data_IF_236065051162
#
_entry.id   IF_236065051162
#
_cell.length_a   1.000
_cell.length_b   1.000
_cell.length_c   1.000
_cell.angle_alpha   90.00
_cell.angle_beta   90.00
_cell.angle_gamma   90.00
#
_symmetry.space_group_name_H-M   'P 1'
#
loop_
_entity.id
_entity.type
_entity.pdbx_description
1 polymer ?
#
# COMPACT_ATOMS: atom_id res chain seq x y z
N UNK A 1 46.11 -25.61 -22.79
CA UNK A 1 45.28 -24.64 -23.30
C UNK A 1 44.60 -24.55 -22.16
N UNK A 2 43.73 -24.42 -21.13
CA UNK A 2 42.80 -24.59 -20.53
C UNK A 2 41.90 -23.81 -20.38
N UNK A 3 40.79 -23.99 -20.90
CA UNK A 3 39.72 -23.02 -21.11
C UNK A 3 38.71 -22.73 -20.01
N UNK A 4 38.50 -21.67 -18.86
CA UNK A 4 37.91 -21.86 -17.81
C UNK A 4 36.62 -20.99 -18.27
N UNK A 5 35.27 -21.72 -18.23
CA UNK A 5 34.44 -21.44 -18.42
C UNK A 5 33.66 -20.68 -17.15
N UNK A 6 33.38 -19.24 -17.02
CA UNK A 6 32.86 -18.62 -16.50
C UNK A 6 31.39 -18.91 -16.00
N UNK A 7 30.39 -19.52 -15.30
CA UNK A 7 29.03 -19.40 -15.20
C UNK A 7 28.53 -18.91 -14.51
N UNK A 8 27.71 -17.81 -15.39
CA UNK A 8 26.59 -16.62 -14.98
C UNK A 8 25.65 -17.72 -13.93
N UNK A 9 25.46 -17.51 -12.82
CA UNK A 9 24.57 -17.45 -12.03
C UNK A 9 23.66 -16.71 -12.60
N UNK A 10 22.50 -16.65 -12.83
CA UNK A 10 21.27 -16.13 -12.93
C UNK A 10 20.88 -16.37 -11.65
N UNK A 11 20.77 -14.95 -11.01
CA UNK A 11 19.95 -14.73 -9.83
C UNK A 11 17.85 -14.85 -10.81
N UNK A 12 16.94 -15.53 -9.99
CA UNK A 12 15.85 -15.91 -10.53
C UNK A 12 15.22 -14.60 -9.80
N UNK A 13 14.69 -13.98 -10.25
CA UNK A 13 13.51 -12.93 -10.27
C UNK A 13 12.27 -13.66 -9.72
N UNK A 14 12.09 -13.13 -8.41
CA UNK A 14 10.83 -13.54 -7.60
C UNK A 14 10.22 -12.79 -7.90
N UNK A 15 9.01 -13.58 -8.95
CA UNK A 15 7.62 -12.68 -9.24
C UNK A 15 7.16 -12.37 -8.24
N UNK A 16 6.74 -10.95 -7.99
CA UNK A 16 6.26 -10.58 -6.99
C UNK A 16 5.03 -10.80 -6.88
N UNK A 17 4.41 -11.65 -5.93
CA UNK A 17 3.03 -12.42 -5.51
C UNK A 17 2.46 -10.96 -5.39
N UNK A 18 1.19 -10.93 -5.30
CA UNK A 18 0.10 -10.00 -5.59
C UNK A 18 0.03 -9.33 -4.16
N UNK A 19 -0.08 -10.53 -2.82
CA UNK A 19 0.15 -10.77 -1.77
C UNK A 19 0.84 -9.90 -0.86
N UNK A 20 0.93 -8.95 0.11
CA UNK A 20 1.61 -8.82 1.21
C UNK A 20 2.49 -10.09 2.01
N UNK A 21 3.64 -9.85 2.50
CA UNK A 21 4.01 -10.59 3.16
C UNK A 21 4.14 -10.22 4.41
N UNK A 22 4.53 -10.78 5.57
CA UNK A 22 4.26 -10.89 6.99
C UNK A 22 5.84 -11.22 6.96
N UNK A 23 6.92 -10.14 6.98
CA UNK A 23 8.36 -10.31 6.99
C UNK A 23 8.49 -10.51 8.28
N UNK A 24 8.01 -9.93 9.77
CA UNK A 24 8.41 -10.28 11.00
C UNK A 24 6.68 -10.48 11.63
N UNK A 25 6.67 -10.35 12.96
CA UNK A 25 5.40 -10.48 13.23
C UNK A 25 5.15 -9.30 13.79
N UNK A 26 5.43 -8.31 13.03
CA UNK A 26 4.66 -6.37 13.50
C UNK A 26 5.41 -6.20 12.12
N UNK A 27 5.41 -6.51 10.78
CA UNK A 27 6.05 -5.77 10.15
C UNK A 27 5.48 -6.47 8.72
N UNK A 28 4.82 -5.25 7.77
CA UNK A 28 4.25 -6.11 6.42
C UNK A 28 4.74 -5.59 5.64
N UNK A 29 5.05 -6.15 4.68
CA UNK A 29 5.58 -5.25 3.40
C UNK A 29 5.30 -5.92 2.05
N UNK A 30 4.52 -5.03 1.14
CA UNK A 30 3.67 -5.36 -0.21
C UNK A 30 4.16 -4.74 -1.52
N UNK A 31 4.37 -5.34 -2.30
CA UNK A 31 4.82 -4.62 -3.72
C UNK A 31 3.73 -4.50 -4.72
N UNK A 32 3.58 -3.41 -5.45
CA UNK A 32 2.85 -3.48 -6.58
C UNK A 32 3.57 -2.60 -7.92
N UNK A 33 3.19 -2.84 -9.06
CA UNK A 33 3.90 -2.65 -10.34
C UNK A 33 2.50 -1.69 -11.07
N UNK A 34 2.87 -0.34 -10.74
CA UNK A 34 1.75 0.76 -11.26
C UNK A 34 2.24 1.47 -12.42
N UNK A 35 1.09 1.94 -13.50
CA UNK A 35 1.65 2.97 -14.78
C UNK A 35 1.98 4.17 -14.09
N UNK A 36 3.36 4.42 -14.69
CA UNK A 36 3.95 5.29 -14.66
C UNK A 36 3.52 6.91 -15.48
N UNK A 37 3.85 7.88 -15.17
CA UNK A 37 5.22 8.11 -14.72
C UNK A 37 5.38 8.06 -13.12
N UNK A 38 6.53 8.50 -12.70
CA UNK A 38 6.60 8.26 -11.19
C UNK A 38 6.34 9.38 -10.59
N UNK A 39 6.10 10.70 -11.02
CA UNK A 39 5.33 11.81 -11.03
C UNK A 39 4.08 11.53 -10.89
N UNK A 40 3.28 11.33 -11.72
CA UNK A 40 1.88 10.56 -11.68
C UNK A 40 1.45 9.69 -10.18
N UNK A 41 2.32 8.64 -10.22
CA UNK A 41 2.34 7.99 -9.14
C UNK A 41 2.30 8.78 -7.38
N UNK A 42 3.55 9.44 -7.56
CA UNK A 42 3.60 10.54 -6.32
C UNK A 42 2.78 11.64 -6.02
N UNK A 43 2.01 11.93 -7.38
CA UNK A 43 0.93 12.66 -7.09
C UNK A 43 -0.16 12.21 -6.47
N UNK A 44 -0.46 10.74 -6.71
CA UNK A 44 -1.77 9.90 -5.82
C UNK A 44 -1.45 9.66 -4.70
N UNK A 45 -0.18 9.49 -4.16
CA UNK A 45 0.20 9.32 -2.53
C UNK A 45 -0.50 10.75 -2.06
N UNK A 46 0.43 11.91 -2.35
CA UNK A 46 0.39 13.40 -1.87
C UNK A 46 -0.52 14.23 -2.00
N UNK A 47 -1.11 14.24 -3.22
CA UNK A 47 -2.19 15.16 -3.17
C UNK A 47 -3.48 14.51 -3.13
N UNK A 48 -4.51 15.05 -2.22
CA UNK A 48 -5.80 14.71 -1.43
C UNK A 48 -7.25 14.49 -2.59
N UNK A 49 -7.01 15.32 -3.55
CA UNK A 49 -8.28 14.78 -4.38
C UNK A 49 -7.80 13.54 -5.21
N UNK A 50 -6.04 13.11 -5.24
CA UNK A 50 -6.43 11.96 -6.05
C UNK A 50 -5.84 11.34 -5.06
N UNK A 51 -5.37 11.11 -3.92
CA UNK A 51 -5.32 9.84 -2.86
C UNK A 51 -6.66 9.68 -2.48
N UNK A 52 -7.47 10.51 -2.26
CA UNK A 52 -8.78 10.31 -2.27
C UNK A 52 -9.55 8.67 -2.71
N UNK A 53 -9.12 8.65 -3.98
CA UNK A 53 -10.05 7.95 -4.94
C UNK A 53 -9.32 6.59 -4.73
N UNK A 54 -8.42 6.30 -3.97
CA UNK A 54 -7.60 4.80 -4.00
C UNK A 54 -7.79 4.86 -2.56
N UNK A 55 -7.27 6.04 -1.36
CA UNK A 55 -6.85 5.29 0.52
C UNK A 55 -8.06 6.39 0.82
N UNK A 56 -7.74 7.73 0.76
CA UNK A 56 -7.95 8.84 2.03
C UNK A 56 -7.58 10.17 1.41
N UNK A 57 -8.74 10.62 2.11
CA UNK A 57 -8.60 12.58 1.81
C UNK A 57 -7.85 13.43 2.95
N UNK A 58 -7.18 14.49 2.91
CA UNK A 58 -6.71 15.03 4.07
C UNK A 58 -5.89 15.69 2.95
N UNK A 59 -5.30 17.47 3.44
CA UNK A 59 -3.88 17.63 3.27
C UNK A 59 -2.76 17.45 3.81
N UNK A 60 -1.94 17.54 2.86
CA UNK A 60 -0.53 17.08 3.42
C UNK A 60 0.23 17.93 2.79
N UNK A 61 1.55 19.09 4.14
CA UNK A 61 2.40 19.93 3.67
C UNK A 61 3.06 18.87 3.27
N UNK A 62 4.06 18.77 2.23
CA UNK A 62 5.16 17.90 1.88
C UNK A 62 6.64 19.04 2.47
N UNK A 63 6.54 18.54 3.68
CA UNK A 63 7.59 18.72 4.86
C UNK A 63 7.89 17.91 6.26
N UNK A 64 8.78 17.24 6.43
CA UNK A 64 9.35 16.91 7.22
C UNK A 64 9.05 17.47 8.56
N UNK A 65 8.87 16.72 9.68
CA UNK A 65 7.56 17.22 10.70
C UNK A 65 6.17 17.62 10.40
N UNK A 66 5.72 17.80 9.68
CA UNK A 66 4.68 18.31 9.36
C UNK A 66 3.75 17.43 9.25
N UNK A 67 2.00 17.76 10.23
CA UNK A 67 1.28 16.83 10.75
C UNK A 67 0.06 16.94 9.78
N UNK A 68 -0.47 15.84 9.60
CA UNK A 68 -1.94 15.38 8.97
C UNK A 68 -2.33 14.54 9.24
N UNK A 69 -4.00 14.61 8.19
CA UNK A 69 -5.27 13.68 8.88
C UNK A 69 -5.20 12.67 7.88
N UNK A 70 -5.03 11.86 7.81
CA UNK A 70 -6.01 10.66 7.19
C UNK A 70 -7.62 10.67 7.59
N UNK A 71 -8.58 10.86 6.25
CA UNK A 71 -9.90 10.59 6.19
C UNK A 71 -10.30 9.26 5.57
N UNK A 72 -10.58 8.69 6.23
CA UNK A 72 -11.22 7.19 5.15
C UNK A 72 -12.79 7.18 4.90
N UNK A 73 -13.28 7.56 3.49
CA UNK A 73 -14.51 6.98 3.27
C UNK A 73 -14.56 5.64 2.40
N UNK A 74 -14.66 4.57 3.19
CA UNK A 74 -14.03 3.37 1.94
C UNK A 74 -15.50 3.02 0.83
N UNK A 75 -16.61 3.58 1.94
CA UNK A 75 -17.82 3.32 0.96
C UNK A 75 -18.22 3.81 -0.56
N UNK A 76 -17.38 4.99 -0.65
CA UNK A 76 -16.76 6.13 -1.34
C UNK A 76 -16.07 5.24 -2.25
N UNK A 77 -15.57 4.14 -2.55
CA UNK A 77 -14.53 2.78 -2.73
C UNK A 77 -14.99 1.34 -3.37
N UNK A 78 -16.32 1.37 -2.89
CA UNK A 78 -16.84 0.05 -2.89
C UNK A 78 -18.59 0.32 -3.98
N UNK A 79 -18.63 -0.96 -4.22
CA UNK A 79 -20.30 -1.00 -5.07
C UNK A 79 -21.39 -0.76 -3.87
N UNK A 80 -22.33 -0.05 -3.91
CA UNK A 80 -23.25 -0.05 -3.23
C UNK A 80 -24.02 -1.14 -2.39
N UNK A 81 -23.86 -2.53 -3.79
CA UNK A 81 -24.38 -3.90 -3.02
C UNK A 81 -23.41 -4.51 -2.42
N UNK A 82 -21.96 -4.23 -2.11
CA UNK A 82 -21.10 -4.53 -1.05
C UNK A 82 -21.65 -3.77 0.39
N UNK A 83 -21.55 -4.78 1.09
CA UNK A 83 -22.19 -4.68 2.83
C UNK A 83 -20.84 -4.35 3.47
N UNK A 84 -20.52 -3.16 3.97
CA UNK A 84 -19.27 -2.74 5.01
C UNK A 84 -19.12 -3.31 5.99
N UNK A 85 -18.51 -4.42 6.71
CA UNK A 85 -18.01 -4.85 7.57
C UNK A 85 -18.74 -4.07 8.89
N UNK A 86 -19.15 -4.92 10.06
CA UNK A 86 -19.71 -4.39 11.15
C UNK A 86 -18.73 -3.85 11.94
N UNK A 87 -17.48 -4.08 12.03
CA UNK A 87 -16.27 -3.40 12.99
C UNK A 87 -15.72 -2.24 11.80
N UNK A 88 -16.24 -1.69 11.01
CA UNK A 88 -15.71 -0.55 10.36
C UNK A 88 -16.83 0.83 10.12
N UNK A 89 -16.22 1.65 10.45
CA UNK A 89 -17.51 2.91 10.48
C UNK A 89 -17.83 3.35 9.06
N UNK A 90 -18.49 4.24 8.80
CA UNK A 90 -18.81 5.30 7.74
C UNK A 90 -17.28 6.30 7.31
N UNK A 91 -16.74 6.18 8.57
CA UNK A 91 -15.73 7.63 8.24
C UNK A 91 -14.54 6.95 9.51
N UNK A 92 -13.25 7.13 8.80
CA UNK A 92 -12.16 6.87 9.57
C UNK A 92 -11.37 7.85 9.71
N UNK A 93 -10.75 8.21 10.85
CA UNK A 93 -9.57 8.86 10.75
C UNK A 93 -8.33 8.70 11.45
N UNK A 94 -7.48 9.14 11.04
CA UNK A 94 -5.93 8.82 12.20
C UNK A 94 -5.03 10.33 11.58
N UNK A 95 -4.60 10.61 12.62
CA UNK A 95 -3.54 11.63 12.66
C UNK A 95 -2.13 10.78 12.37
N UNK A 96 -1.32 11.84 11.43
CA UNK A 96 -0.14 10.91 10.30
C UNK A 96 1.14 12.66 10.70
N UNK A 97 2.19 11.81 10.81
CA UNK A 97 3.30 12.93 10.67
C UNK A 97 4.53 12.35 9.81
N UNK A 98 4.75 13.31 8.67
CA UNK A 98 6.37 12.79 7.98
C UNK A 98 7.19 12.71 8.58
N UNK A 99 7.97 11.56 8.61
CA UNK A 99 9.26 11.43 9.17
C UNK A 99 10.24 11.58 8.66
N UNK A 100 10.10 11.17 7.14
CA UNK A 100 11.11 11.18 5.68
C UNK A 100 10.57 11.48 4.71
N UNK A 101 10.86 12.68 3.82
CA UNK A 101 10.77 12.91 2.13
C UNK A 101 11.70 13.01 1.47
N UNK A 102 11.85 12.11 0.16
CA UNK A 102 12.44 12.32 -1.03
C UNK A 102 11.61 12.11 -2.16
N UNK A 103 10.76 12.89 -2.21
CA UNK A 103 10.25 13.12 -3.73
C UNK A 103 11.32 13.09 -4.96
N UNK A 104 10.19 12.45 -6.17
CA UNK A 104 9.24 11.38 -5.89
C UNK A 104 9.35 9.96 -5.38
N UNK A 105 10.60 9.75 -4.79
CA UNK A 105 10.71 8.53 -4.40
C UNK A 105 10.25 7.67 -3.40
N UNK A 106 10.27 8.63 -2.22
CA UNK A 106 10.24 8.36 -0.82
C UNK A 106 9.31 8.73 0.02
N UNK A 107 8.30 8.15 0.64
CA UNK A 107 7.23 8.79 2.04
C UNK A 107 7.51 7.68 2.90
N UNK A 108 7.63 8.42 4.10
CA UNK A 108 7.72 7.70 5.40
C UNK A 108 6.86 8.79 6.56
N UNK A 109 6.31 7.86 6.82
CA UNK A 109 5.15 8.95 8.45
C UNK A 109 4.64 7.86 8.95
N UNK A 110 4.64 8.47 10.25
CA UNK A 110 3.90 7.83 11.38
C UNK A 110 2.62 7.57 11.42
N UNK A 111 2.12 6.70 11.35
CA UNK A 111 0.36 6.72 11.67
C UNK A 111 0.03 6.64 13.11
N UNK A 112 -0.09 7.46 13.98
CA UNK A 112 -0.72 7.35 15.60
C UNK A 112 -1.33 6.05 15.30
N UNK A 113 -0.71 5.37 16.68
CA UNK A 113 -1.39 3.80 17.36
C UNK A 113 -1.59 2.55 16.16
N UNK A 114 -1.13 3.27 14.75
CA UNK A 114 -0.73 1.68 14.02
C UNK A 114 0.60 1.68 14.03
N UNK A 115 1.26 2.44 13.57
CA UNK A 115 2.60 2.56 12.93
C UNK A 115 3.49 3.22 12.29
N UNK A 116 4.76 2.95 11.82
CA UNK A 116 4.93 3.24 10.66
C UNK A 116 5.19 2.96 9.14
N UNK A 117 4.57 3.91 8.00
CA UNK A 117 4.69 3.25 6.67
C UNK A 117 5.57 4.06 6.28
N UNK A 118 6.06 2.85 5.13
CA UNK A 118 7.29 3.69 3.93
C UNK A 118 6.78 3.44 2.97
N UNK A 119 6.36 3.98 1.69
CA UNK A 119 6.46 4.44 0.36
C UNK A 119 7.67 4.29 -0.02
N UNK A 120 8.35 3.13 -0.87
CA UNK A 120 9.78 3.72 -1.80
C UNK A 120 8.73 3.66 -3.30
N UNK A 121 9.52 4.17 -4.24
CA UNK A 121 9.13 4.25 -5.77
C UNK A 121 10.70 4.31 -6.74
N UNK A 122 9.90 3.40 -7.17
CA UNK A 122 11.48 3.04 -8.40
C UNK A 122 10.87 3.25 -9.58
N UNK A 123 11.33 3.69 -10.61
CA UNK A 123 10.87 3.69 -11.89
C UNK A 123 11.43 2.22 -12.74
N UNK A 124 10.11 1.43 -13.26
CA UNK A 124 10.63 0.66 -14.22
C UNK A 124 10.01 0.79 -15.13
N UNK A 125 11.09 1.39 -16.38
CA UNK A 125 10.56 1.39 -18.21
C UNK A 125 9.77 2.33 -17.97
N UNK A 126 8.42 1.96 -18.62
CA UNK A 126 7.40 2.49 -18.55
C UNK A 126 6.18 2.72 -17.05
N UNK A 127 6.71 2.03 -15.97
CA UNK A 127 6.03 1.36 -14.86
C UNK A 127 7.18 1.54 -13.86
N UNK A 128 6.12 1.65 -12.75
CA UNK A 128 6.73 2.42 -11.14
C UNK A 128 6.70 0.81 -10.23
N UNK A 129 7.60 0.21 -9.68
CA UNK A 129 7.99 -0.75 -8.25
C UNK A 129 7.53 0.22 -7.47
N UNK A 130 6.05 -0.19 -6.76
CA UNK A 130 5.70 0.73 -5.24
C UNK A 130 5.80 -0.55 -4.50
N UNK A 131 7.21 -0.12 -3.37
CA UNK A 131 6.65 -1.12 -2.30
C UNK A 131 6.72 -0.04 -0.67
N UNK A 132 5.43 -0.59 -0.48
CA UNK A 132 5.03 -0.48 0.44
C UNK A 132 5.16 -1.36 2.05
N UNK A 133 5.58 -0.63 3.23
CA UNK A 133 6.34 -1.36 4.40
C UNK A 133 5.73 -0.82 5.40
N UNK A 134 4.83 -1.30 6.16
CA UNK A 134 4.54 -0.83 7.40
C UNK A 134 4.95 -1.64 8.90
N UNK A 135 5.11 -0.74 9.58
CA UNK A 135 6.33 -1.45 10.87
C UNK A 135 5.28 -1.43 12.12
N UNK A 136 5.65 -2.00 13.03
CA UNK A 136 5.24 -1.76 14.49
C UNK A 136 3.75 -1.85 14.92
N UNK A 137 3.47 -2.93 13.80
CA UNK A 137 2.12 -3.64 14.27
C UNK A 137 1.97 -4.58 15.56
N UNK A 138 1.37 -3.81 16.13
CA UNK A 138 1.26 -4.42 17.64
C UNK A 138 1.10 -5.99 18.23
N UNK A 139 0.04 -6.45 16.87
CA UNK A 139 -0.43 -8.26 17.35
C UNK A 139 -0.70 -8.15 15.79
N UNK A 140 -1.22 -9.92 15.79
CA UNK A 140 -1.27 -10.55 14.79
C UNK A 140 -2.75 -10.08 13.71
N UNK A 141 -4.10 -9.57 14.91
CA UNK A 141 -4.87 -9.22 14.33
C UNK A 141 -4.95 -8.02 13.73
N UNK A 142 -4.12 -6.91 14.12
CA UNK A 142 -3.57 -5.78 13.33
C UNK A 142 -2.62 -6.15 12.26
N UNK A 143 -1.85 -6.75 11.66
CA UNK A 143 -0.97 -7.17 10.90
C UNK A 143 -2.05 -7.92 9.65
N UNK A 144 -3.19 -8.76 9.96
CA UNK A 144 -4.13 -9.22 9.36
C UNK A 144 -5.04 -8.10 8.74
N UNK A 145 -5.51 -7.21 9.63
CA UNK A 145 -6.45 -6.00 9.20
C UNK A 145 -5.62 -4.78 8.39
N UNK A 146 -4.50 -4.68 8.60
CA UNK A 146 -3.55 -3.79 7.88
C UNK A 146 -3.22 -4.53 6.69
N UNK A 147 -3.03 -5.99 6.45
CA UNK A 147 -2.28 -6.97 4.84
C UNK A 147 -3.49 -6.90 4.10
N UNK A 148 -4.73 -6.69 4.39
CA UNK A 148 -5.77 -7.10 3.70
C UNK A 148 -6.56 -5.53 3.46
N UNK A 149 -6.11 -4.46 4.15
CA UNK A 149 -6.87 -3.05 3.61
C UNK A 149 -5.47 -2.50 2.41
N UNK A 150 -4.61 -2.71 2.73
CA UNK A 150 -3.36 -2.21 2.06
C UNK A 150 -3.36 -2.67 0.61
N UNK A 151 -3.68 -4.54 0.60
CA UNK A 151 -3.74 -4.94 -0.50
C UNK A 151 -5.24 -4.31 -1.44
N UNK A 152 -6.42 -3.98 -0.76
CA UNK A 152 -7.63 -3.92 -1.16
C UNK A 152 -7.50 -2.51 -1.92
N UNK A 153 -6.90 -1.49 -0.65
CA UNK A 153 -6.35 -0.30 -1.71
C UNK A 153 -5.64 -0.08 -2.52
N UNK A 154 -4.45 -0.39 -2.67
CA UNK A 154 -3.60 -0.79 -3.82
C UNK A 154 -3.91 -1.62 -5.01
N UNK A 155 -4.96 -2.41 -4.97
CA UNK A 155 -5.97 -2.76 -6.31
C UNK A 155 -6.34 -1.48 -7.03
N UNK A 156 -7.55 -1.08 -5.53
CA UNK A 156 -7.94 0.23 -6.26
C UNK A 156 -7.31 1.43 -7.13
N UNK A 157 -5.90 1.40 -6.66
CA UNK A 157 -4.76 2.60 -6.88
C UNK A 157 -4.33 1.88 -8.44
N UNK A 158 -3.55 0.98 -8.59
CA UNK A 158 -3.37 0.39 -9.71
C UNK A 158 -4.55 0.11 -10.60
N UNK A 159 -5.88 -0.14 -10.15
CA UNK A 159 -6.90 0.19 -11.82
C UNK A 159 -7.19 1.66 -11.34
N UNK A 160 -7.12 2.66 -11.07
CA UNK A 160 -6.90 4.05 -10.91
C UNK A 160 -5.61 4.28 -12.05
N UNK A 161 -4.28 3.96 -11.80
CA UNK A 161 -3.39 4.59 -12.47
C UNK A 161 -3.52 3.77 -13.96
N UNK A 162 -3.93 2.53 -14.23
CA UNK A 162 -4.39 1.70 -15.23
C UNK A 162 -5.21 2.12 -16.08
N UNK A 163 -6.57 2.97 -15.59
CA UNK A 163 -7.46 3.73 -16.45
C UNK A 163 -8.31 2.64 -16.60
N UNK A 164 -8.64 1.86 -15.55
CA UNK A 164 -9.40 0.12 -15.37
C UNK A 164 -10.44 1.03 -14.57
N UNK A 165 -11.58 0.03 -14.50
CA UNK A 165 -12.59 -0.04 -14.01
C UNK A 165 -12.00 -0.71 -12.58
N UNK A 166 -12.10 0.26 -11.14
CA UNK A 166 -11.16 -0.42 -10.16
C UNK A 166 -12.19 -1.27 -9.41
N UNK A 167 -11.49 -2.42 -8.71
CA UNK A 167 -12.61 -3.52 -7.95
C UNK A 167 -13.32 -2.60 -6.65
N UNK A 168 -14.08 -3.11 -6.29
CA UNK A 168 -15.02 -2.87 -5.45
C UNK A 168 -13.86 -3.22 -4.02
N UNK A 169 -13.87 -1.92 -3.25
CA UNK A 169 -13.26 -1.93 -1.91
C UNK A 169 -13.78 -3.18 -0.77
N UNK A 170 -14.63 -2.68 -0.69
CA UNK A 170 -15.54 -3.48 0.42
C UNK A 170 -16.02 -5.33 -0.10
N UNK A 171 -15.95 -5.13 -1.68
CA UNK A 171 -16.28 -6.43 -2.03
C UNK A 171 -14.28 -7.59 -1.78
N UNK A 172 -13.73 -6.61 -2.12
CA UNK A 172 -12.66 -7.11 -2.35
C UNK A 172 -12.07 -7.39 -0.93
N UNK A 173 -11.87 -6.70 -0.11
CA UNK A 173 -11.62 -6.93 1.37
C UNK A 173 -12.31 -8.02 1.86
N UNK A 174 -13.35 -8.62 1.62
CA UNK A 174 -14.44 -9.36 2.08
C UNK A 174 -13.68 -10.82 1.33
N UNK A 175 -13.26 -10.96 0.60
CA UNK A 175 -12.45 -12.13 0.03
C UNK A 175 -10.86 -12.10 0.39
N UNK A 176 -10.43 -11.32 0.40
CA UNK A 176 -9.10 -11.23 0.88
C UNK A 176 -8.59 -11.41 2.53
N UNK A 177 -9.25 -10.72 3.21
CA UNK A 177 -9.21 -10.95 4.53
C UNK A 177 -9.15 -12.53 5.14
N UNK A 178 -10.18 -13.53 4.77
CA UNK A 178 -9.79 -14.70 4.99
C UNK A 178 -8.53 -15.59 4.68
N UNK A 179 -7.71 -15.10 3.42
CA UNK A 179 -6.69 -15.89 3.14
C UNK A 179 -5.41 -15.03 3.63
N UNK A 180 -5.66 -13.85 4.16
CA UNK A 180 -4.19 -12.84 5.28
C UNK A 180 -4.44 -13.85 6.94
N UNK A 181 -5.95 -13.97 7.20
CA UNK A 181 -5.98 -15.15 8.46
C UNK A 181 -5.33 -16.04 8.46
N UNK A 182 -5.00 -17.02 6.89
CA UNK A 182 -4.18 -18.21 6.97
C UNK A 182 -2.85 -17.88 6.52
N UNK A 183 -2.47 -16.58 5.99
CA UNK A 183 -1.02 -16.52 5.54
C UNK A 183 0.15 -15.60 6.68
N UNK A 184 -0.71 -15.24 7.46
CA UNK A 184 -0.08 -15.00 8.58
C UNK A 184 -0.12 -15.19 10.08
N UNK A 185 1.34 -15.38 10.14
CA UNK A 185 1.76 -16.47 11.22
C UNK A 185 0.50 -16.74 12.53
N UNK A 186 0.43 -17.75 13.21
CA UNK A 186 -0.08 -17.34 14.50
C UNK A 186 0.43 -16.72 15.57
#
# INVERSE_FOLDING_TARGET
MTTTHASTATTPTQSATPYGTAVDSSTVRIQRTLRGPIERVWAYLTESDLRRQWLASGDMELKVGAKFELVWRNDNLSDPADVRPEDKGEEHRASCEILELDPPRKLRYLWTDTGEVTIDLKPEGNDVLLTLTHRRLSNRRLVVGVSTGWHAHLDVLAARLAGTQPPSLWGNFKVLRPQYEERVPQ
#
